data_IF_204947499278
#
_entry.id   IF_204947499278
#
_cell.length_a   1.000
_cell.length_b   1.000
_cell.length_c   1.000
_cell.angle_alpha   90.00
_cell.angle_beta   90.00
_cell.angle_gamma   90.00
#
_symmetry.space_group_name_H-M   'P 1'
#
loop_
_entity.id
_entity.type
_entity.pdbx_description
1 polymer ?
#
# COMPACT_ATOMS: atom_id res chain seq x y z
N UNK A 1 -11.13 19.64 -22.45
CA UNK A 1 -10.97 18.51 -21.19
C UNK A 1 -9.57 18.12 -21.37
N UNK A 2 -9.36 17.82 -19.88
CA UNK A 2 -7.42 17.89 -19.85
C UNK A 2 -7.46 16.78 -20.43
N UNK A 3 -6.38 16.23 -21.62
CA UNK A 3 -5.99 14.84 -21.62
C UNK A 3 -4.60 15.06 -20.68
N UNK A 4 -4.24 15.44 -20.01
CA UNK A 4 -3.30 15.12 -18.97
C UNK A 4 -2.58 13.90 -18.69
N UNK A 5 -4.12 12.97 -18.13
CA UNK A 5 -3.84 12.10 -17.82
C UNK A 5 -3.55 10.45 -18.90
N UNK A 6 -3.54 11.23 -20.00
CA UNK A 6 -3.30 10.16 -21.36
C UNK A 6 -1.91 9.60 -21.76
N UNK A 7 -1.32 10.62 -21.02
CA UNK A 7 0.81 10.49 -21.13
C UNK A 7 0.93 9.96 -20.02
N UNK A 8 0.89 9.15 -18.87
CA UNK A 8 1.05 8.75 -17.53
C UNK A 8 1.38 7.36 -18.14
N UNK A 9 2.32 6.85 -17.97
CA UNK A 9 2.78 5.19 -17.48
C UNK A 9 1.84 4.86 -17.20
N UNK A 10 0.79 3.44 -17.26
CA UNK A 10 0.35 2.78 -16.86
C UNK A 10 0.94 2.05 -15.93
N UNK A 11 2.01 1.93 -15.74
CA UNK A 11 2.79 1.38 -14.12
C UNK A 11 3.02 2.56 -13.01
N UNK A 12 3.56 3.57 -13.71
CA UNK A 12 3.21 5.36 -12.72
C UNK A 12 1.84 5.00 -12.12
N UNK A 13 1.34 4.90 -13.06
CA UNK A 13 -0.83 5.09 -12.03
C UNK A 13 -0.67 4.11 -10.53
N UNK A 14 -0.10 2.97 -11.64
CA UNK A 14 -0.57 1.74 -10.32
C UNK A 14 0.05 2.00 -9.61
N UNK A 15 1.97 2.40 -9.62
CA UNK A 15 3.05 2.83 -8.38
C UNK A 15 2.28 4.33 -7.46
N UNK A 16 1.65 4.44 -8.35
CA UNK A 16 0.73 6.12 -7.33
C UNK A 16 -0.41 5.59 -6.52
N UNK A 17 -1.40 5.08 -7.10
CA UNK A 17 -2.32 3.98 -6.07
C UNK A 17 -1.67 3.61 -5.09
N UNK A 18 -0.72 2.54 -5.22
CA UNK A 18 -0.01 1.83 -4.14
C UNK A 18 0.55 2.45 -3.24
N UNK A 19 1.45 3.66 -3.42
CA UNK A 19 2.00 4.66 -2.34
C UNK A 19 0.94 5.63 -1.97
N UNK A 20 -0.01 5.85 -2.30
CA UNK A 20 -1.54 6.35 -1.58
C UNK A 20 -2.20 4.76 -0.37
N UNK A 21 -2.06 3.89 -0.90
CA UNK A 21 -2.64 3.10 -0.11
C UNK A 21 -2.08 2.42 1.27
N UNK A 22 -0.75 2.83 0.91
CA UNK A 22 0.26 2.29 2.15
C UNK A 22 0.36 2.98 2.43
N UNK A 23 -0.05 4.58 1.82
CA UNK A 23 0.02 6.33 3.01
C UNK A 23 -1.03 5.98 4.08
N UNK A 24 -2.26 5.48 3.73
CA UNK A 24 -2.88 5.62 4.20
C UNK A 24 -2.80 4.32 5.33
N UNK A 25 -2.47 3.02 5.06
CA UNK A 25 -2.50 1.84 5.59
C UNK A 25 -1.30 1.90 6.40
N UNK A 26 0.12 3.25 6.41
CA UNK A 26 0.59 3.23 7.67
C UNK A 26 -0.13 4.12 8.41
N UNK A 27 -0.70 4.92 7.91
CA UNK A 27 -1.13 6.04 8.82
C UNK A 27 -2.59 5.14 10.12
N UNK A 28 -3.18 3.64 9.24
CA UNK A 28 -4.17 3.10 10.01
C UNK A 28 -3.27 2.05 10.71
N UNK A 29 -1.82 1.73 10.73
CA UNK A 29 -1.16 0.72 11.22
C UNK A 29 -0.69 1.65 12.36
N UNK A 30 -0.67 2.63 12.76
CA UNK A 30 -0.32 3.85 14.28
C UNK A 30 -1.30 3.69 15.04
N UNK A 31 -2.01 3.43 14.29
CA UNK A 31 -3.67 3.28 15.25
C UNK A 31 -3.92 1.76 15.74
N UNK A 32 -3.28 1.09 14.97
CA UNK A 32 -3.53 -0.89 15.33
C UNK A 32 -3.04 -0.84 17.13
N UNK A 33 -1.75 -0.33 17.48
CA UNK A 33 -1.61 -0.36 19.19
C UNK A 33 -2.67 0.29 20.25
N UNK A 34 -3.68 1.33 19.48
CA UNK A 34 -5.13 1.99 19.71
C UNK A 34 -5.84 1.02 20.45
N UNK A 35 -6.34 0.50 18.66
CA UNK A 35 -7.30 -0.75 18.60
C UNK A 35 -7.17 -1.46 19.60
N UNK A 36 -6.12 -2.02 19.44
CA UNK A 36 -5.26 -3.32 20.26
C UNK A 36 -5.73 -2.98 21.50
N UNK A 37 -5.24 -1.79 22.55
CA UNK A 37 -5.41 -1.70 23.84
C UNK A 37 -6.71 -1.78 24.12
N UNK A 38 -7.40 -0.79 22.80
CA UNK A 38 -9.34 -0.85 23.10
C UNK A 38 -9.76 -2.43 23.34
N UNK A 39 -9.51 -3.45 22.44
CA UNK A 39 -9.60 -4.95 22.17
C UNK A 39 -9.28 -5.33 23.87
N UNK A 40 -8.15 -5.05 24.31
CA UNK A 40 -7.98 -5.47 25.03
C UNK A 40 -8.64 -5.14 26.70
N UNK A 41 -9.45 -4.08 26.50
CA UNK A 41 -10.22 -3.38 27.12
C UNK A 41 -11.39 -3.52 27.06
N UNK A 42 -12.35 -4.25 25.56
CA UNK A 42 -13.18 -4.49 25.85
C UNK A 42 -12.95 -5.68 24.08
N UNK A 43 -12.96 -7.18 24.89
CA UNK A 43 -12.75 -8.17 23.96
C UNK A 43 -13.85 -8.06 23.18
N UNK A 44 -14.80 -7.20 22.61
CA UNK A 44 -15.64 -7.66 21.54
C UNK A 44 -16.14 -7.05 20.33
N UNK A 45 -14.48 -6.36 20.44
CA UNK A 45 -13.80 -6.06 18.92
C UNK A 45 -13.03 -7.00 18.08
N UNK A 46 -13.74 -6.97 16.71
CA UNK A 46 -12.66 -8.14 15.71
C UNK A 46 -11.11 -7.57 15.37
N UNK A 47 -10.45 -8.88 16.43
CA UNK A 47 -9.10 -9.08 16.16
C UNK A 47 -8.88 -9.34 14.81
N UNK A 48 -9.75 -9.94 13.71
CA UNK A 48 -9.82 -10.24 12.58
C UNK A 48 -9.33 -9.36 11.79
N UNK A 49 -10.07 -7.89 11.76
CA UNK A 49 -10.11 -6.61 11.89
C UNK A 49 -8.68 -5.63 11.36
N UNK A 50 -7.72 -6.10 12.43
CA UNK A 50 -6.42 -5.84 12.87
C UNK A 50 -5.93 -6.82 12.20
N UNK A 51 -5.77 -7.86 11.90
CA UNK A 51 -5.34 -8.82 11.34
C UNK A 51 -5.02 -8.79 9.56
N UNK A 52 -6.13 -8.52 8.97
CA UNK A 52 -6.70 -8.23 7.86
C UNK A 52 -5.75 -6.41 6.98
N UNK A 53 -5.62 -5.60 8.01
CA UNK A 53 -4.57 -4.56 7.86
C UNK A 53 -3.62 -4.56 7.72
N UNK A 54 -2.99 -5.91 9.07
CA UNK A 54 -1.72 -5.71 8.93
C UNK A 54 -1.11 -6.69 7.43
N UNK A 55 -1.54 -7.49 6.94
CA UNK A 55 -1.92 -8.38 6.14
C UNK A 55 -2.09 -7.66 4.37
N UNK A 56 -2.65 -6.76 4.55
CA UNK A 56 -2.96 -5.98 3.57
C UNK A 56 -1.97 -4.95 2.93
N UNK A 57 -1.06 -4.23 3.95
CA UNK A 57 0.20 -3.57 4.08
C UNK A 57 0.98 -4.39 3.83
N UNK A 58 1.46 -5.79 4.12
CA UNK A 58 2.70 -6.31 3.62
C UNK A 58 2.21 -6.63 2.31
N UNK A 59 0.93 -7.53 1.74
CA UNK A 59 1.06 -7.13 0.69
C UNK A 59 1.15 -6.11 -0.27
N UNK A 60 0.93 -4.73 -0.09
CA UNK A 60 1.04 -3.83 -0.91
C UNK A 60 2.56 -2.91 -0.92
N UNK A 61 3.13 -3.49 0.34
CA UNK A 61 4.65 -3.36 -0.15
C UNK A 61 5.52 -4.14 -0.78
N UNK A 62 5.01 -5.09 -1.04
CA UNK A 62 5.65 -6.09 -2.05
C UNK A 62 5.70 -5.85 -3.31
N UNK A 63 3.97 -5.51 -3.72
CA UNK A 63 3.58 -4.92 -4.91
C UNK A 63 3.88 -4.10 -4.97
N UNK A 64 4.06 -2.98 -5.00
CA UNK A 64 5.44 -1.96 -4.86
C UNK A 64 6.49 -1.81 -5.17
N UNK A 65 6.99 -2.75 -4.52
CA UNK A 65 8.82 -3.60 -4.64
C UNK A 65 8.87 -4.20 -6.02
N UNK A 66 8.02 -4.98 -6.11
CA UNK A 66 8.40 -5.78 -7.61
C UNK A 66 7.80 -4.93 -9.00
N UNK A 67 7.06 -3.82 -8.65
CA UNK A 67 6.57 -2.53 -9.84
C UNK A 67 8.19 -1.66 -9.67
N UNK A 68 9.01 -1.37 -8.55
CA UNK A 68 9.60 -0.64 -8.81
C UNK A 68 10.88 -1.39 -9.72
N UNK A 69 10.86 -2.35 -9.20
CA UNK A 69 11.92 -3.38 -9.68
C UNK A 69 11.93 -3.44 -11.38
N UNK A 70 10.60 -4.14 -11.44
CA UNK A 70 10.11 -3.98 -13.29
C UNK A 70 10.65 -2.80 -13.64
N UNK A 71 10.34 -1.56 -13.18
CA UNK A 71 10.67 -0.28 -14.17
C UNK A 71 12.32 0.13 -13.97
N UNK A 72 12.72 -0.32 -12.59
CA UNK A 72 14.27 -0.34 -13.08
C UNK A 72 15.38 -1.46 -13.90
N UNK A 73 14.65 -2.34 -14.50
CA UNK A 73 14.81 -3.27 -14.86
C UNK A 73 14.57 -3.17 -16.61
N UNK A 74 13.34 -2.81 -17.00
CA UNK A 74 13.26 -1.95 -17.98
C UNK A 74 13.91 -0.80 -18.54
N UNK A 75 14.56 0.00 -17.54
CA UNK A 75 15.28 0.86 -17.73
C UNK A 75 16.76 0.71 -18.03
N UNK A 76 17.44 -0.29 -18.27
CA UNK A 76 18.53 -0.77 -18.52
C UNK A 76 18.75 -0.28 -19.91
N UNK A 77 19.81 -0.01 -20.91
CA UNK A 77 20.67 0.14 -21.60
C UNK A 77 20.74 -0.89 -22.28
N UNK A 78 20.06 -1.16 -23.47
CA UNK A 78 20.83 -2.02 -24.58
C UNK A 78 22.67 -1.88 -24.79
N UNK A 79 23.00 -2.91 -24.71
CA UNK A 79 24.67 -2.37 -24.74
C UNK A 79 24.39 -3.29 -26.52
#
# INVERSE_FOLDING_TARGET
MDDSLAHVDPEERVLRVLDYELKSLKKDRASIPLFYKVYLQQPNSNLYFLCSRVDALSYLEREREKLVVKKKATKKPSL
#
